data_IF_864660851593
#
_entry.id   IF_864660851593
#
_cell.length_a   1.000
_cell.length_b   1.000
_cell.length_c   1.000
_cell.angle_alpha   90.00
_cell.angle_beta   90.00
_cell.angle_gamma   90.00
#
_symmetry.space_group_name_H-M   'P 1'
#
loop_
_entity.id
_entity.type
_entity.pdbx_description
1 polymer ?
#
# COMPACT_ATOMS: atom_id res chain seq x y z
N UNK A 1 51.25 -18.99 13.54
CA UNK A 1 50.40 -19.38 12.24
C UNK A 1 49.36 -19.70 12.66
N UNK A 2 48.02 -18.92 13.11
CA UNK A 2 46.65 -19.24 13.62
C UNK A 2 45.57 -19.17 13.09
N UNK A 3 45.28 -19.81 12.99
CA UNK A 3 44.23 -19.85 11.47
C UNK A 3 43.06 -19.52 12.49
N UNK A 4 42.73 -18.17 12.04
CA UNK A 4 40.82 -17.62 12.21
C UNK A 4 40.23 -18.12 11.49
N UNK A 5 39.26 -19.21 11.75
CA UNK A 5 38.32 -19.43 11.03
C UNK A 5 37.36 -18.98 11.57
N UNK A 6 36.88 -17.80 10.87
CA UNK A 6 35.80 -16.82 10.37
C UNK A 6 34.21 -18.03 9.78
N UNK A 7 33.59 -18.45 11.34
CA UNK A 7 32.37 -19.16 11.13
C UNK A 7 31.23 -17.81 10.64
N UNK A 8 31.49 -17.41 9.09
CA UNK A 8 30.36 -16.62 8.79
C UNK A 8 29.09 -17.27 8.16
N UNK A 9 28.22 -17.36 9.51
CA UNK A 9 26.72 -17.83 9.19
C UNK A 9 26.82 -17.28 7.67
N UNK A 10 26.28 -17.86 6.63
CA UNK A 10 26.12 -17.58 5.24
C UNK A 10 24.51 -16.99 5.88
N UNK A 11 24.50 -15.49 5.50
CA UNK A 11 23.38 -14.75 5.58
C UNK A 11 22.64 -15.02 4.07
N UNK A 12 22.14 -16.19 3.84
CA UNK A 12 21.71 -15.78 2.46
C UNK A 12 20.81 -14.47 2.34
N UNK A 13 21.76 -13.74 1.46
CA UNK A 13 21.21 -12.12 0.57
C UNK A 13 19.69 -12.68 0.04
N UNK A 14 18.87 -12.45 0.76
CA UNK A 14 17.16 -12.71 -0.02
C UNK A 14 17.59 -11.72 -1.38
N UNK A 15 17.75 -12.29 -2.45
CA UNK A 15 17.57 -11.73 -3.61
C UNK A 15 16.78 -10.21 -3.66
N UNK A 16 16.83 -9.28 -4.36
CA UNK A 16 16.22 -8.14 -4.40
C UNK A 16 14.69 -8.47 -5.10
N UNK A 17 13.71 -8.52 -4.11
CA UNK A 17 12.20 -9.18 -4.67
C UNK A 17 11.18 -7.58 -5.07
N UNK A 18 12.63 -6.57 -4.98
CA UNK A 18 12.16 -4.84 -5.33
C UNK A 18 11.11 -5.11 -6.29
N UNK A 19 10.18 -5.57 -7.02
CA UNK A 19 9.49 -5.06 -8.31
C UNK A 19 8.75 -3.80 -8.67
N UNK A 20 9.48 -3.56 -9.08
CA UNK A 20 9.29 -1.62 -9.45
C UNK A 20 8.08 -2.38 -10.66
N UNK A 21 7.08 -0.98 -10.50
CA UNK A 21 5.89 -1.29 -11.80
C UNK A 21 6.90 -0.84 -12.79
N UNK A 22 6.03 -1.79 -13.52
CA UNK A 22 6.27 -1.10 -14.99
C UNK A 22 6.02 0.58 -14.94
N UNK A 23 6.89 1.21 -16.01
CA UNK A 23 6.38 2.66 -16.30
C UNK A 23 4.64 2.38 -16.95
N UNK A 24 4.21 1.70 -17.65
CA UNK A 24 2.60 1.81 -18.33
C UNK A 24 2.21 1.62 -16.79
N UNK A 25 2.31 0.95 -15.96
CA UNK A 25 1.71 0.67 -14.77
C UNK A 25 1.56 2.02 -14.09
N UNK A 26 2.86 3.10 -14.35
CA UNK A 26 2.61 3.76 -13.12
C UNK A 26 1.64 5.03 -13.81
N UNK A 27 1.83 5.05 -15.25
CA UNK A 27 1.00 5.82 -16.22
C UNK A 27 -0.52 5.58 -16.24
N UNK A 28 -0.94 4.49 -16.06
CA UNK A 28 -2.30 4.16 -16.07
C UNK A 28 -2.53 4.30 -14.37
N UNK A 29 -1.93 3.84 -13.53
CA UNK A 29 -2.21 4.54 -11.99
C UNK A 29 -2.10 5.80 -11.84
N UNK A 30 -1.48 6.98 -12.64
CA UNK A 30 -1.73 7.85 -12.57
C UNK A 30 -2.94 9.02 -13.36
N UNK A 31 -3.18 8.07 -14.20
CA UNK A 31 -4.40 8.55 -15.68
C UNK A 31 -5.85 8.08 -14.36
N UNK A 32 -5.03 6.99 -14.03
CA UNK A 32 -6.23 6.66 -12.84
C UNK A 32 -6.89 7.41 -11.49
N UNK A 33 -5.75 8.10 -10.54
CA UNK A 33 -5.78 8.63 -9.85
C UNK A 33 -6.51 10.25 -10.14
N UNK A 34 -6.05 10.97 -11.35
CA UNK A 34 -6.15 12.15 -11.89
C UNK A 34 -7.89 11.94 -12.04
N UNK A 35 -8.27 11.02 -12.51
CA UNK A 35 -9.65 10.77 -13.24
C UNK A 35 -10.54 10.31 -11.90
N UNK A 36 -9.99 10.01 -10.85
CA UNK A 36 -10.81 10.33 -9.84
C UNK A 36 -10.34 11.18 -8.64
N UNK A 37 -10.18 12.40 -9.32
CA UNK A 37 -9.36 13.35 -7.82
C UNK A 37 -8.94 12.89 -6.82
N UNK A 38 -8.01 11.98 -7.04
CA UNK A 38 -6.91 11.73 -5.60
C UNK A 38 -5.56 12.00 -6.02
N UNK A 39 -4.45 11.99 -5.22
CA UNK A 39 -3.42 12.26 -5.06
C UNK A 39 -2.38 11.16 -5.52
N UNK A 40 -1.59 10.83 -6.21
CA UNK A 40 -0.82 9.46 -6.36
C UNK A 40 0.92 9.97 -5.61
N UNK A 41 1.05 9.13 -5.28
CA UNK A 41 2.88 9.01 -4.45
C UNK A 41 2.94 8.14 -4.53
N UNK A 42 4.28 7.73 -5.62
CA UNK A 42 5.58 6.50 -5.38
C UNK A 42 6.13 6.86 -4.12
N UNK A 43 6.23 5.73 -3.57
CA UNK A 43 7.27 5.24 -2.49
C UNK A 43 8.00 4.89 -2.08
N UNK A 44 9.25 4.11 -1.41
CA UNK A 44 10.12 3.21 -1.33
C UNK A 44 9.56 2.63 0.17
N UNK A 45 8.79 1.52 0.82
CA UNK A 45 8.81 1.10 2.07
C UNK A 45 9.61 0.00 2.06
N UNK A 46 10.10 0.12 3.84
CA UNK A 46 10.44 -1.10 3.87
C UNK A 46 10.18 -1.57 5.45
N UNK A 47 9.95 -2.85 5.85
CA UNK A 47 9.27 -3.30 6.95
C UNK A 47 10.75 -3.78 7.94
N UNK A 48 11.55 -3.88 7.93
CA UNK A 48 12.75 -3.73 8.71
C UNK A 48 13.96 -3.38 8.39
N UNK A 49 14.75 -2.92 9.07
CA UNK A 49 16.27 -2.55 8.73
C UNK A 49 17.22 -3.59 7.25
N UNK A 50 16.97 -4.83 7.65
CA UNK A 50 17.34 -6.25 6.96
C UNK A 50 16.55 -6.34 5.84
N UNK A 51 14.93 -5.92 5.47
CA UNK A 51 14.43 -5.50 4.42
C UNK A 51 14.52 -4.86 3.23
N UNK A 52 14.48 -5.30 2.18
CA UNK A 52 14.68 -4.48 1.02
C UNK A 52 13.64 -3.65 0.86
N UNK A 53 13.63 -2.27 0.23
CA UNK A 53 12.78 -1.15 -0.30
C UNK A 53 11.58 -1.90 -1.15
N UNK A 54 11.03 -1.79 -1.14
CA UNK A 54 9.55 -2.21 -1.90
C UNK A 54 9.00 -0.95 -2.56
N UNK A 55 8.49 -0.80 -3.70
CA UNK A 55 8.08 0.22 -4.36
C UNK A 55 6.92 0.17 -4.05
N UNK A 56 6.28 1.24 -3.42
CA UNK A 56 4.35 1.21 -3.37
C UNK A 56 4.34 2.24 -3.75
N UNK A 57 2.73 2.62 -4.13
CA UNK A 57 1.82 3.48 -5.23
C UNK A 57 0.76 3.91 -4.14
N UNK A 58 0.91 5.19 -3.08
CA UNK A 58 0.53 5.43 -2.36
C UNK A 58 -0.85 6.78 -3.04
N UNK A 59 -2.18 6.62 -2.55
CA UNK A 59 -3.45 6.87 -3.29
C UNK A 59 -3.94 7.51 -2.12
N UNK A 60 -4.45 9.15 -2.05
CA UNK A 60 -5.24 9.61 -1.02
C UNK A 60 -5.54 10.80 -1.30
N UNK A 61 -7.20 11.32 -1.06
CA UNK A 61 -8.18 11.55 -1.83
C UNK A 61 -7.26 13.63 -1.46
N UNK A 62 -7.87 14.33 -2.32
CA UNK A 62 -6.78 15.84 -2.22
C UNK A 62 -6.96 16.35 -1.10
N UNK A 63 -9.00 16.71 -0.44
CA UNK A 63 -9.31 16.95 0.64
C UNK A 63 -10.62 15.98 1.24
N UNK A 64 -11.05 16.33 2.49
CA UNK A 64 -12.00 15.70 3.12
C UNK A 64 -12.89 14.22 2.85
N UNK A 65 -12.36 13.60 1.97
CA UNK A 65 -12.12 12.00 1.75
C UNK A 65 -11.26 11.18 2.42
N UNK A 66 -11.48 10.26 3.09
CA UNK A 66 -10.89 9.43 3.80
C UNK A 66 -10.27 8.04 3.11
N UNK A 67 -10.81 8.35 1.16
CA UNK A 67 -9.76 7.49 0.76
C UNK A 67 -8.27 7.38 0.59
N UNK A 68 -7.62 6.45 1.42
CA UNK A 68 -6.27 6.07 1.56
C UNK A 68 -5.93 4.45 1.40
N UNK A 69 -5.26 4.14 0.24
CA UNK A 69 -4.71 2.80 0.08
C UNK A 69 -2.94 2.84 -0.31
N UNK A 70 -2.74 1.86 0.15
CA UNK A 70 -1.86 1.45 -0.65
C UNK A 70 -1.78 0.45 -1.42
N UNK A 71 -0.68 0.52 -2.74
CA UNK A 71 -0.81 -0.82 -3.43
C UNK A 71 0.86 -1.14 -3.87
N UNK A 72 1.42 -2.26 -3.58
CA UNK A 72 2.40 -2.67 -3.74
C UNK A 72 2.66 -4.45 -4.74
N UNK A 73 3.51 -4.34 -5.42
CA UNK A 73 3.68 -5.77 -6.66
C UNK A 73 4.78 -6.19 -5.48
N UNK A 74 4.58 -7.59 -5.49
CA UNK A 74 5.68 -8.93 -5.01
C UNK A 74 6.16 -9.49 -6.94
N UNK A 75 5.82 -8.90 -8.13
CA UNK A 75 6.48 -10.00 -9.10
C UNK A 75 5.54 -10.70 -9.64
N UNK A 76 4.48 -11.43 -8.55
CA UNK A 76 4.08 -12.56 -9.09
C UNK A 76 2.19 -11.80 -8.98
N UNK A 77 2.01 -11.27 -8.10
CA UNK A 77 0.90 -10.50 -8.19
C UNK A 77 1.05 -8.57 -7.05
N UNK A 78 -0.50 -8.10 -7.79
CA UNK A 78 -0.53 -6.78 -7.33
C UNK A 78 -1.40 -7.19 -6.01
N UNK A 79 -0.79 -5.94 -4.80
CA UNK A 79 -1.64 -6.14 -3.53
C UNK A 79 -2.25 -4.72 -3.33
N UNK A 80 -3.47 -4.80 -3.03
CA UNK A 80 -4.24 -3.31 -2.46
C UNK A 80 -4.49 -3.49 -0.76
N UNK A 81 -4.23 -2.43 -0.70
CA UNK A 81 -4.17 -2.01 1.51
C UNK A 81 -5.27 -0.89 1.56
N UNK A 82 -6.07 -1.27 1.46
CA UNK A 82 -7.28 0.34 1.61
C UNK A 82 -7.11 0.38 3.31
N UNK A 83 -6.52 1.43 3.75
CA UNK A 83 -6.76 2.31 5.04
C UNK A 83 -8.30 2.76 5.68
N UNK A 84 -9.02 2.51 6.40
CA UNK A 84 -8.90 1.29 6.90
C UNK A 84 -9.58 -0.16 5.87
N UNK A 85 -9.06 -0.88 5.66
CA UNK A 85 -9.70 -2.21 5.05
C UNK A 85 -8.73 -3.43 5.58
N UNK A 86 -9.04 -4.52 4.33
CA UNK A 86 -8.04 -5.88 4.37
C UNK A 86 -7.74 -5.76 3.10
N UNK A 87 -6.31 -6.33 3.20
CA UNK A 87 -5.64 -6.57 2.39
C UNK A 87 -6.36 -7.72 1.12
N UNK A 88 -6.01 -6.88 -0.38
CA UNK A 88 -6.49 -7.53 -1.50
C UNK A 88 -5.79 -8.01 -2.22
N UNK A 89 -5.72 -9.16 -2.98
CA UNK A 89 -4.87 -9.88 -3.96
C UNK A 89 -5.64 -9.28 -5.74
N UNK A 90 -4.75 -9.33 -6.18
CA UNK A 90 -4.83 -9.27 -7.87
C UNK A 90 -4.19 -9.94 -9.24
N UNK A 91 -3.83 -9.98 -9.77
CA UNK A 91 -3.24 -10.64 -10.79
C UNK A 91 -2.56 -9.57 -11.91
N UNK A 92 -3.08 -8.28 -12.01
CA UNK A 92 -2.02 -7.22 -12.30
C UNK A 92 -3.24 -5.57 -11.65
N UNK A 93 -2.16 -4.27 -11.92
CA UNK A 93 -2.76 -3.30 -11.60
C UNK A 93 -4.24 -2.84 -12.22
N UNK A 94 -4.25 -2.95 -13.49
CA UNK A 94 -5.32 -2.90 -14.16
C UNK A 94 -6.63 -3.93 -13.31
N UNK A 95 -6.39 -4.94 -12.94
CA UNK A 95 -7.24 -5.58 -12.20
C UNK A 95 -7.83 -5.18 -11.11
N UNK A 96 -6.89 -4.32 -10.39
CA UNK A 96 -6.52 -4.02 -9.07
C UNK A 96 -7.61 -2.40 -9.23
N UNK A 97 -7.44 -1.83 -9.67
CA UNK A 97 -7.86 -0.34 -10.63
C UNK A 97 -9.31 -0.32 -10.57
N UNK A 98 -9.81 -1.61 -11.18
CA UNK A 98 -11.15 -1.57 -11.68
C UNK A 98 -12.02 -2.17 -10.35
N UNK A 99 -11.46 -2.85 -9.36
CA UNK A 99 -12.37 -3.41 -8.11
C UNK A 99 -12.04 -2.33 -7.17
N UNK A 100 -11.25 -1.69 -7.38
CA UNK A 100 -11.32 0.04 -6.24
C UNK A 100 -12.38 0.85 -6.20
N UNK A 101 -13.19 0.14 -5.21
CA UNK A 101 -14.28 1.19 -4.54
C UNK A 101 -14.06 2.25 -3.87
N UNK A 102 -14.17 3.60 -4.14
CA UNK A 102 -13.86 4.65 -3.57
C UNK A 102 -15.18 4.42 -2.34
N UNK A 103 -15.03 4.22 -0.89
CA UNK A 103 -15.67 4.43 -0.15
C UNK A 103 -16.45 6.03 -0.31
N UNK A 104 -17.78 6.35 -0.25
CA UNK A 104 -18.03 7.44 -0.20
C UNK A 104 -18.56 7.79 1.42
N UNK A 105 -17.80 8.91 2.08
CA UNK A 105 -17.74 9.06 3.58
C UNK A 105 -19.43 8.85 4.32
N UNK A 106 -19.56 7.92 4.98
CA UNK A 106 -20.93 7.62 5.91
C UNK A 106 -21.36 9.12 6.02
N UNK A 107 -22.48 9.32 5.78
CA UNK A 107 -23.18 10.16 6.46
C UNK A 107 -22.72 10.17 8.11
N UNK A 108 -22.04 11.31 8.73
CA UNK A 108 -22.28 11.20 9.87
C UNK A 108 -23.27 11.58 10.76
N UNK A 109 -24.15 10.10 10.67
CA UNK A 109 -25.06 10.79 12.21
C UNK A 109 -24.64 10.72 13.52
N UNK A 110 -25.09 12.39 13.77
CA UNK A 110 -24.21 12.42 15.47
C UNK A 110 -25.42 11.83 16.00
N UNK A 111 -24.59 11.06 16.97
CA UNK A 111 -25.09 10.14 17.92
C UNK A 111 -25.06 10.95 19.09
N UNK A 112 -26.37 11.62 19.65
CA UNK A 112 -26.12 12.48 20.82
C UNK A 112 -26.65 11.32 21.67
N UNK A 113 -25.70 10.95 22.79
CA UNK A 113 -26.37 10.62 24.11
C UNK A 113 -27.35 11.39 24.42
N UNK A 114 -28.56 10.56 24.45
CA UNK A 114 -29.71 11.00 25.16
C UNK A 114 -29.76 11.43 26.85
N UNK A 115 -28.48 11.29 27.07
CA UNK A 115 -28.28 11.82 28.60
C UNK A 115 -27.43 10.51 29.02
N UNK A 116 -26.80 10.76 30.48
CA UNK A 116 -25.98 9.90 31.10
C UNK A 116 -27.08 9.44 32.07
N UNK A 117 -27.10 7.97 32.30
CA UNK A 117 -27.86 6.95 33.42
C UNK A 117 -27.77 7.97 35.18
N UNK A 118 -28.34 8.76 35.46
CA UNK A 118 -28.42 9.06 36.83
C UNK A 118 -28.40 8.12 37.66
N UNK A 119 -27.57 7.96 38.26
CA UNK A 119 -27.65 6.80 39.42
C UNK A 119 -28.52 6.87 40.37
#
# INVERSE_FOLDING_TARGET
MSDLKLRGTAVTKRLPKGHAFQISDLVLAQSWAAFRNLAMQVRLDHGSDDEEYEEVLEFRAATGARAHFIIWNDGDAVFVQPMPGRMQKHACLADALEHLSLRKPPALTDITPAGWPIR
#
